data_IF_667497219942
#
_entry.id   IF_667497219942
#
_cell.length_a   1.000
_cell.length_b   1.000
_cell.length_c   1.000
_cell.angle_alpha   90.00
_cell.angle_beta   90.00
_cell.angle_gamma   90.00
#
_symmetry.space_group_name_H-M   'P 1'
#
loop_
_entity.id
_entity.type
_entity.pdbx_description
1 polymer ?
#
# COMPACT_ATOMS: atom_id res chain seq x y z
N UNK A 1 11.65 -1.84 -29.47
CA UNK A 1 11.09 -2.63 -28.76
C UNK A 1 9.51 -2.32 -28.53
N UNK A 2 8.73 -2.82 -28.72
CA UNK A 2 7.59 -2.67 -28.15
C UNK A 2 7.19 -3.15 -26.66
N UNK A 3 7.53 -1.83 -25.43
CA UNK A 3 7.34 -2.58 -24.36
C UNK A 3 5.79 -2.77 -24.02
N UNK A 4 5.64 -3.64 -23.02
CA UNK A 4 3.91 -4.49 -22.34
C UNK A 4 4.31 -3.46 -21.25
N UNK A 5 2.84 -2.37 -20.92
CA UNK A 5 3.00 -2.19 -19.79
C UNK A 5 1.56 -2.04 -18.78
N UNK A 6 1.50 -2.76 -17.66
CA UNK A 6 0.49 -3.38 -17.14
C UNK A 6 0.50 -2.30 -15.81
N UNK A 7 -0.89 -2.04 -15.73
CA UNK A 7 -1.74 -1.51 -14.89
C UNK A 7 -2.56 -2.11 -13.90
N UNK A 8 -2.48 -1.22 -12.89
CA UNK A 8 -3.00 -2.78 -11.86
C UNK A 8 -4.00 -1.17 -10.74
N UNK A 9 -5.35 -1.46 -11.45
CA UNK A 9 -6.30 -0.45 -11.45
C UNK A 9 -7.01 -0.47 -9.40
N UNK A 10 -5.96 0.60 -8.86
CA UNK A 10 -6.16 0.70 -7.41
C UNK A 10 -6.65 1.99 -6.90
N UNK A 11 -6.86 3.33 -8.13
CA UNK A 11 -6.82 4.76 -7.92
C UNK A 11 -7.88 5.07 -8.30
N UNK A 12 -8.96 6.32 -8.07
CA UNK A 12 -10.14 6.82 -8.77
C UNK A 12 -9.63 6.98 -10.24
N UNK A 13 -10.76 6.90 -11.08
CA UNK A 13 -10.83 7.11 -12.25
C UNK A 13 -9.84 8.09 -12.64
N UNK A 14 -9.61 9.74 -12.24
CA UNK A 14 -9.09 10.54 -12.90
C UNK A 14 -7.62 10.06 -12.17
N UNK A 15 -6.77 9.30 -11.54
CA UNK A 15 -5.53 9.50 -11.40
C UNK A 15 -5.40 7.93 -12.59
N UNK A 16 -5.72 7.23 -12.73
CA UNK A 16 -5.80 6.29 -13.52
C UNK A 16 -5.65 7.30 -15.44
N UNK A 17 -6.88 7.72 -15.83
CA UNK A 17 -6.90 8.79 -16.54
C UNK A 17 -5.05 9.47 -16.85
N UNK A 18 -5.23 10.06 -16.36
CA UNK A 18 -3.59 10.58 -15.38
C UNK A 18 -2.37 9.87 -15.62
N UNK A 19 -2.56 9.25 -15.10
CA UNK A 19 -1.36 8.07 -15.32
C UNK A 19 -1.36 7.03 -17.07
N UNK A 20 -2.44 6.58 -17.62
CA UNK A 20 -2.47 6.70 -18.97
C UNK A 20 -1.82 7.73 -19.60
N UNK A 21 -2.35 9.39 -19.37
CA UNK A 21 -1.71 10.32 -20.02
C UNK A 21 -0.24 10.34 -20.05
N UNK A 22 0.17 10.11 -18.83
CA UNK A 22 1.84 10.40 -18.48
C UNK A 22 2.59 9.04 -19.15
N UNK A 23 1.98 8.05 -19.38
CA UNK A 23 2.57 6.26 -20.00
C UNK A 23 2.00 7.04 -21.56
N UNK A 24 1.23 7.11 -22.08
CA UNK A 24 1.24 7.79 -23.55
C UNK A 24 2.02 8.85 -23.66
N UNK A 25 2.33 9.60 -22.99
CA UNK A 25 3.59 10.78 -23.68
C UNK A 25 4.83 9.99 -23.26
N UNK A 26 5.19 9.63 -22.24
CA UNK A 26 6.42 9.36 -22.20
C UNK A 26 7.16 7.89 -23.36
N UNK A 27 6.30 7.46 -23.73
CA UNK A 27 6.79 5.81 -24.91
C UNK A 27 5.67 6.33 -25.90
N UNK A 28 6.15 6.09 -26.98
CA UNK A 28 5.88 6.52 -28.42
C UNK A 28 4.60 5.34 -29.09
N UNK A 29 5.01 3.82 -28.64
CA UNK A 29 4.66 2.79 -29.06
C UNK A 29 4.13 1.52 -28.07
N UNK A 30 3.43 1.92 -26.70
CA UNK A 30 3.09 0.76 -26.11
C UNK A 30 2.20 0.13 -25.94
N UNK A 31 2.27 -1.10 -25.73
CA UNK A 31 0.42 -2.23 -25.46
C UNK A 31 0.59 -2.05 -23.98
N UNK A 32 -0.32 -1.00 -23.76
CA UNK A 32 -1.14 -1.21 -22.06
C UNK A 32 -2.19 -1.64 -22.17
N UNK A 33 -1.94 -2.83 -21.09
CA UNK A 33 -2.64 -3.16 -20.14
C UNK A 33 -3.25 -3.09 -18.86
N UNK A 34 -4.35 -2.95 -18.67
CA UNK A 34 -4.83 -2.83 -17.08
C UNK A 34 -6.26 -3.81 -16.78
N UNK A 35 -5.49 -3.98 -15.50
CA UNK A 35 -6.76 -4.64 -14.78
C UNK A 35 -7.51 -4.11 -14.34
N UNK A 36 -8.77 -4.40 -14.34
CA UNK A 36 -10.15 -3.61 -13.92
C UNK A 36 -11.12 -4.30 -13.16
N UNK A 37 -12.17 -3.54 -12.26
CA UNK A 37 -13.38 -4.48 -12.09
C UNK A 37 -14.04 -3.99 -13.62
N UNK A 38 -15.33 -5.01 -13.75
CA UNK A 38 -15.77 -5.34 -14.47
C UNK A 38 -17.07 -4.11 -14.69
N UNK A 39 -17.31 -3.50 -13.15
CA UNK A 39 -18.32 -1.90 -13.25
C UNK A 39 -17.74 -0.47 -13.85
N UNK A 40 -16.68 -1.11 -14.09
CA UNK A 40 -15.60 0.48 -13.86
C UNK A 40 -15.31 0.57 -15.49
N UNK A 41 -14.86 -0.32 -16.22
CA UNK A 41 -14.89 -0.89 -17.66
C UNK A 41 -15.20 0.56 -18.75
N UNK A 42 -16.61 0.72 -18.65
CA UNK A 42 -17.12 1.31 -19.88
C UNK A 42 -16.34 2.71 -19.54
N UNK A 43 -16.88 3.63 -19.10
CA UNK A 43 -16.16 4.78 -19.06
C UNK A 43 -14.50 4.88 -19.28
N UNK A 44 -14.24 4.33 -18.89
CA UNK A 44 -12.30 3.91 -19.56
C UNK A 44 -11.90 3.42 -20.92
N UNK A 45 -12.88 2.46 -21.52
CA UNK A 45 -12.70 2.25 -22.77
C UNK A 45 -13.13 3.21 -23.62
N UNK A 46 -14.23 3.80 -23.53
CA UNK A 46 -14.74 5.20 -24.47
C UNK A 46 -13.24 6.04 -24.53
N UNK A 47 -12.59 6.33 -23.49
CA UNK A 47 -11.70 7.43 -23.48
C UNK A 47 -10.25 7.09 -24.02
N UNK A 48 -10.13 5.60 -23.97
CA UNK A 48 -9.18 4.71 -24.20
C UNK A 48 -9.22 3.52 -25.03
N UNK A 49 -9.52 3.64 -25.98
CA UNK A 49 -10.15 2.00 -27.09
C UNK A 49 -8.62 1.01 -27.24
N UNK A 50 -7.83 1.70 -27.29
CA UNK A 50 -6.31 0.96 -27.81
C UNK A 50 -6.22 0.15 -26.51
N UNK A 51 -6.43 0.71 -24.87
CA UNK A 51 -5.80 -0.02 -23.86
C UNK A 51 -6.48 -1.54 -24.21
N UNK A 52 -5.64 -2.75 -23.74
CA UNK A 52 -5.90 -3.73 -23.32
C UNK A 52 -6.65 -3.93 -21.97
N UNK A 53 -7.95 -4.46 -21.90
CA UNK A 53 -8.60 -4.38 -20.92
C UNK A 53 -8.47 -5.87 -19.85
N UNK A 54 -7.79 -6.20 -19.00
CA UNK A 54 -8.39 -7.73 -18.17
C UNK A 54 -9.33 -7.36 -17.34
N UNK A 55 -10.07 -8.03 -17.24
CA UNK A 55 -11.17 -8.00 -16.94
C UNK A 55 -11.26 -8.77 -15.03
N UNK A 56 -11.27 -8.37 -13.83
CA UNK A 56 -11.16 -8.56 -12.93
C UNK A 56 -12.91 -8.47 -12.64
N UNK A 57 -13.29 -9.75 -11.47
CA UNK A 57 -14.68 -9.55 -10.91
C UNK A 57 -14.69 -8.18 -9.32
N UNK A 58 -15.78 -7.67 -9.66
CA UNK A 58 -16.51 -6.67 -8.84
C UNK A 58 -15.72 -6.50 -7.42
N UNK A 59 -15.31 -5.97 -6.75
CA UNK A 59 -14.98 -5.64 -5.59
C UNK A 59 -12.99 -4.97 -5.40
N UNK A 60 -12.60 -5.25 -4.10
CA UNK A 60 -10.99 -5.11 -4.26
C UNK A 60 -9.78 -6.20 -4.78
N UNK A 61 -9.22 -5.89 -4.98
CA UNK A 61 -8.22 -6.98 -5.51
C UNK A 61 -7.13 -7.60 -4.09
N UNK A 62 -7.96 -9.05 -4.12
CA UNK A 62 -7.82 -9.94 -3.02
C UNK A 62 -6.69 -11.18 -3.57
N UNK A 63 -5.79 -11.25 -3.14
CA UNK A 63 -5.02 -12.47 -3.83
C UNK A 63 -5.51 -13.74 -3.77
N UNK A 64 -6.37 -13.90 -3.28
CA UNK A 64 -6.91 -15.56 -3.14
C UNK A 64 -7.71 -15.34 -3.99
N UNK A 65 -8.75 -14.14 -4.35
CA UNK A 65 -9.87 -13.78 -5.71
C UNK A 65 -8.47 -14.30 -7.29
N UNK A 66 -7.52 -14.23 -7.14
CA UNK A 66 -6.52 -13.92 -8.39
C UNK A 66 -5.99 -15.72 -8.29
N UNK A 67 -5.64 -16.70 -6.89
CA UNK A 67 -5.24 -17.34 -6.98
C UNK A 67 -6.32 -18.53 -7.73
N UNK A 68 -7.76 -18.16 -7.67
CA UNK A 68 -8.67 -18.83 -7.75
C UNK A 68 -8.94 -19.01 -9.49
N UNK A 69 -8.91 -17.06 -9.88
CA UNK A 69 -9.02 -17.16 -11.14
C UNK A 69 -7.89 -17.87 -12.49
N UNK A 70 -8.18 -18.64 -13.07
CA UNK A 70 -7.05 -19.02 -14.07
C UNK A 70 -6.74 -18.02 -15.33
N UNK A 71 -8.01 -17.58 -15.60
CA UNK A 71 -8.08 -16.49 -16.79
C UNK A 71 -7.43 -15.34 -16.35
N UNK A 72 -7.62 -14.40 -15.06
CA UNK A 72 -7.13 -13.71 -14.77
C UNK A 72 -5.47 -14.22 -14.59
N UNK A 73 -5.12 -15.39 -13.98
CA UNK A 73 -3.42 -15.91 -13.98
C UNK A 73 -2.92 -15.43 -15.49
N UNK A 74 -3.64 -16.16 -15.93
CA UNK A 74 -2.89 -16.85 -17.32
C UNK A 74 -2.58 -15.41 -18.00
N UNK A 75 -3.84 -14.32 -18.16
CA UNK A 75 -3.38 -13.15 -18.72
C UNK A 75 -2.41 -12.15 -18.06
N UNK A 76 -2.31 -12.53 -16.95
CA UNK A 76 -1.26 -11.66 -16.18
C UNK A 76 -0.18 -12.61 -15.86
N UNK A 77 0.75 -13.32 -16.15
CA UNK A 77 1.29 -14.25 -15.63
C UNK A 77 2.02 -14.81 -16.73
N UNK A 78 1.27 -15.38 -18.09
CA UNK A 78 2.05 -15.42 -19.29
C UNK A 78 2.32 -14.42 -20.70
N UNK A 79 2.59 -13.22 -19.79
CA UNK A 79 2.94 -12.12 -20.75
C UNK A 79 4.15 -11.66 -19.95
N UNK A 80 5.23 -11.37 -21.30
CA UNK A 80 6.35 -10.80 -20.38
C UNK A 80 6.20 -9.00 -20.33
N UNK A 81 6.13 -8.31 -18.92
CA UNK A 81 5.73 -6.94 -19.06
C UNK A 81 7.09 -6.52 -18.57
N UNK A 82 7.66 -5.16 -18.93
CA UNK A 82 8.92 -4.46 -18.77
C UNK A 82 8.42 -3.55 -17.86
N UNK A 83 7.18 -2.87 -17.32
CA UNK A 83 7.03 -2.12 -16.48
C UNK A 83 5.33 -2.61 -15.91
N UNK A 84 5.27 -2.39 -14.71
CA UNK A 84 3.85 -2.44 -13.73
C UNK A 84 3.90 -1.06 -13.28
N UNK A 85 2.76 -0.42 -13.23
CA UNK A 85 2.15 0.90 -12.49
C UNK A 85 1.01 0.31 -11.68
N UNK A 86 1.26 1.07 -10.23
CA UNK A 86 0.53 0.99 -9.55
C UNK A 86 -0.04 2.12 -8.76
N UNK A 87 -1.21 2.63 -8.82
CA UNK A 87 -2.18 3.61 -9.08
C UNK A 87 -2.47 4.41 -7.72
N UNK A 88 -1.91 5.44 -6.89
CA UNK A 88 -2.73 5.45 -5.68
C UNK A 88 -3.35 7.37 -5.55
N UNK A 89 -4.82 6.49 -5.32
CA UNK A 89 -5.24 8.33 -5.01
C UNK A 89 -4.98 8.67 -3.63
N UNK A 90 -3.56 8.55 -3.14
CA UNK A 90 -3.11 8.60 -1.82
C UNK A 90 -1.63 8.99 -1.87
N UNK A 91 -0.63 9.97 -1.61
CA UNK A 91 0.98 9.77 -1.10
C UNK A 91 1.31 8.61 -1.00
N UNK A 92 0.68 7.87 -0.19
CA UNK A 92 1.20 6.58 -0.22
C UNK A 92 0.48 5.43 -0.62
N UNK A 93 0.96 4.20 -0.73
CA UNK A 93 -0.06 2.90 -0.67
C UNK A 93 -0.54 2.45 0.17
N UNK A 94 -1.90 2.50 0.41
CA UNK A 94 -2.10 1.35 1.17
C UNK A 94 -2.84 0.06 1.21
N UNK A 95 -2.36 -0.51 1.37
CA UNK A 95 -2.90 -2.08 0.78
C UNK A 95 -2.29 -2.62 -0.44
N UNK A 96 -0.48 -2.28 -0.54
CA UNK A 96 0.13 -2.76 -1.15
C UNK A 96 0.19 -4.32 -1.42
N UNK A 97 0.16 -4.86 -0.31
CA UNK A 97 0.22 -6.24 -0.15
C UNK A 97 -0.25 -7.38 -1.01
N UNK A 98 -1.37 -7.01 -1.29
CA UNK A 98 -1.98 -8.17 -2.23
C UNK A 98 -1.81 -7.78 -3.21
N UNK A 99 -1.60 -6.75 -3.78
CA UNK A 99 -1.15 -6.15 -5.34
C UNK A 99 0.04 -6.39 -5.48
N UNK A 100 1.00 -6.96 -4.15
CA UNK A 100 2.77 -7.19 -4.96
C UNK A 100 2.83 -8.68 -4.54
N UNK A 101 1.80 -9.25 -4.00
CA UNK A 101 1.75 -11.11 -3.99
C UNK A 101 1.30 -11.09 -5.78
N UNK A 102 0.44 -10.74 -6.21
CA UNK A 102 0.20 -10.95 -7.79
C UNK A 102 1.46 -10.66 -8.15
N UNK A 103 2.41 -9.18 -7.93
CA UNK A 103 3.21 -8.77 -8.73
C UNK A 103 4.43 -9.98 -8.62
N UNK A 104 4.38 -10.39 -7.69
CA UNK A 104 5.58 -11.28 -7.28
C UNK A 104 5.84 -12.55 -8.42
N UNK A 105 4.39 -12.98 -8.85
CA UNK A 105 4.52 -14.34 -9.95
C UNK A 105 4.59 -13.59 -11.32
N UNK A 106 4.59 -12.07 -11.62
CA UNK A 106 4.98 -11.97 -12.80
C UNK A 106 6.45 -11.81 -13.09
N UNK A 107 7.30 -12.44 -14.27
CA UNK A 107 8.61 -12.07 -15.11
C UNK A 107 9.36 -10.97 -14.73
N UNK A 108 10.27 -10.45 -15.24
CA UNK A 108 11.50 -9.65 -15.20
C UNK A 108 10.11 -8.33 -15.71
N UNK A 109 9.76 -7.74 -14.61
CA UNK A 109 9.40 -6.35 -14.12
C UNK A 109 9.95 -5.42 -13.71
N UNK A 110 9.73 -4.02 -14.13
CA UNK A 110 10.38 -2.81 -13.41
C UNK A 110 8.93 -2.45 -12.85
N UNK A 111 8.56 -2.08 -11.11
CA UNK A 111 7.44 -1.83 -10.65
C UNK A 111 7.53 -0.41 -10.00
N UNK A 112 6.73 0.44 -10.91
CA UNK A 112 6.49 2.23 -10.53
C UNK A 112 5.26 2.28 -9.52
N UNK A 113 5.16 2.75 -8.53
CA UNK A 113 4.40 3.69 -7.89
C UNK A 113 3.79 5.28 -8.48
N UNK A 114 2.65 5.24 -8.48
CA UNK A 114 2.19 6.55 -9.38
C UNK A 114 1.18 7.19 -8.35
N UNK A 115 1.37 8.05 -7.51
CA UNK A 115 0.47 8.86 -6.57
C UNK A 115 0.06 10.10 -7.51
N UNK A 116 -1.34 10.49 -6.51
CA UNK A 116 -2.03 11.29 -6.59
C UNK A 116 -1.70 12.56 -7.46
N UNK A 117 -0.19 13.26 -7.14
CA UNK A 117 0.62 14.24 -7.40
C UNK A 117 1.17 14.26 -9.02
N UNK A 118 1.05 12.78 -9.20
CA UNK A 118 2.01 12.44 -10.34
C UNK A 118 3.21 12.12 -10.12
N UNK A 119 3.41 11.98 -9.12
CA UNK A 119 5.08 11.26 -8.87
C UNK A 119 5.40 10.04 -8.83
N UNK A 120 6.82 9.56 -9.87
CA UNK A 120 6.80 7.93 -9.99
C UNK A 120 7.70 7.40 -9.30
N UNK A 121 7.17 6.86 -8.56
CA UNK A 121 8.51 6.27 -7.49
C UNK A 121 9.11 4.50 -7.85
N UNK A 122 9.92 4.27 -7.88
CA UNK A 122 10.69 2.92 -8.18
C UNK A 122 10.31 1.90 -7.48
N UNK A 123 9.63 0.71 -7.15
CA UNK A 123 9.42 0.14 -5.81
C UNK A 123 10.02 -1.29 -6.00
N UNK A 124 10.86 -1.30 -5.25
CA UNK A 124 11.65 -2.29 -4.84
C UNK A 124 10.68 -3.84 -4.70
N UNK A 125 10.22 -4.68 -4.92
CA UNK A 125 9.69 -6.03 -5.27
C UNK A 125 10.19 -6.84 -4.94
N UNK A 126 11.09 -6.89 -4.02
CA UNK A 126 11.89 -8.36 -3.60
C UNK A 126 11.36 -8.76 -2.16
N UNK A 127 10.32 -9.34 -2.48
CA UNK A 127 9.52 -10.61 -1.23
C UNK A 127 10.44 -10.30 -0.01
N UNK A 128 11.83 -10.96 -0.26
CA UNK A 128 12.47 -10.97 1.02
C UNK A 128 12.64 -10.00 1.95
N UNK A 129 13.10 -8.50 1.50
CA UNK A 129 13.06 -7.42 1.74
C UNK A 129 11.83 -6.58 2.12
N UNK A 130 10.56 -7.11 1.68
CA UNK A 130 9.53 -6.77 2.36
C UNK A 130 8.75 -7.61 3.09
N UNK A 131 9.21 -8.97 3.50
CA UNK A 131 8.88 -9.36 5.07
C UNK A 131 9.57 -8.95 5.60
N UNK A 132 10.89 -8.58 5.70
CA UNK A 132 11.85 -7.99 6.23
C UNK A 132 11.46 -6.75 6.82
N UNK A 133 11.15 -5.79 6.01
CA UNK A 133 10.13 -4.32 6.38
C UNK A 133 9.13 -4.62 7.08
N UNK A 134 8.50 -5.68 6.82
CA UNK A 134 6.86 -5.72 7.44
C UNK A 134 7.52 -5.78 8.63
N UNK A 135 8.19 -6.83 9.22
CA UNK A 135 8.67 -7.35 10.15
C UNK A 135 9.00 -6.64 11.29
N UNK A 136 9.82 -5.58 10.68
CA UNK A 136 10.34 -4.46 11.61
C UNK A 136 9.74 -3.26 11.76
N UNK A 137 8.75 -3.14 10.83
CA UNK A 137 7.58 -2.26 11.31
C UNK A 137 6.86 -2.50 12.71
N UNK A 138 6.16 -3.73 12.28
CA UNK A 138 5.43 -4.64 13.67
C UNK A 138 6.52 -4.29 14.96
N UNK A 139 7.69 -4.60 15.18
CA UNK A 139 8.56 -4.69 16.15
C UNK A 139 8.65 -3.06 16.47
N UNK A 140 9.11 -2.31 15.56
CA UNK A 140 9.09 -0.86 16.05
C UNK A 140 7.62 -0.32 16.60
N UNK A 141 6.14 -0.64 16.26
CA UNK A 141 5.08 -0.43 16.79
C UNK A 141 5.05 -0.81 18.07
N UNK A 142 5.64 -2.05 18.60
CA UNK A 142 5.56 -3.22 19.57
C UNK A 142 6.51 -2.00 20.87
N UNK A 143 8.13 -1.90 20.44
CA UNK A 143 8.51 -1.41 21.14
C UNK A 143 8.55 -0.35 21.57
N UNK A 144 7.42 0.96 20.54
CA UNK A 144 7.00 2.24 21.07
C UNK A 144 6.15 2.06 22.29
N UNK A 145 4.87 0.93 22.07
CA UNK A 145 3.58 0.58 23.64
C UNK A 145 4.61 0.40 24.37
N UNK A 146 5.55 -0.44 24.39
CA UNK A 146 6.27 -1.03 25.45
C UNK A 146 6.91 0.75 25.89
N UNK A 147 7.49 1.06 25.67
CA UNK A 147 8.05 2.26 26.01
C UNK A 147 6.61 3.17 26.81
N UNK A 148 5.88 3.28 26.22
CA UNK A 148 4.47 4.06 26.71
C UNK A 148 4.41 3.79 28.29
N UNK A 149 4.26 2.35 27.57
CA UNK A 149 3.44 1.68 28.74
C UNK A 149 4.83 1.92 29.95
N UNK A 150 6.01 2.30 30.24
CA UNK A 150 7.21 2.17 30.86
C UNK A 150 6.98 4.14 31.22
N UNK A 151 6.71 4.69 30.71
CA UNK A 151 6.70 6.14 30.59
C UNK A 151 5.07 6.41 32.10
N UNK A 152 4.02 5.93 31.27
CA UNK A 152 2.73 5.80 32.34
C UNK A 152 2.83 5.28 33.97
N UNK A 153 3.98 3.90 33.65
CA UNK A 153 4.14 3.22 35.11
C UNK A 153 4.91 3.88 36.16
N UNK A 154 5.96 4.99 35.52
CA UNK A 154 6.33 5.56 36.01
C UNK A 154 6.18 7.31 36.67
N UNK A 155 4.90 7.91 35.29
CA UNK A 155 3.80 9.00 35.71
C UNK A 155 3.56 8.28 36.93
N UNK A 156 2.62 7.36 36.97
CA UNK A 156 1.84 6.66 38.34
C UNK A 156 2.69 6.61 39.80
N UNK A 157 3.78 5.95 39.48
CA UNK A 157 4.89 6.05 40.61
C UNK A 157 5.02 7.38 41.13
N UNK A 158 5.35 8.22 40.60
CA UNK A 158 5.58 9.58 40.71
C UNK A 158 4.61 9.93 41.47
N UNK A 159 3.08 10.04 41.10
CA UNK A 159 1.64 10.59 41.47
C UNK A 159 1.98 9.84 42.66
N UNK A 160 1.60 8.30 43.05
CA UNK A 160 2.07 7.68 44.41
C UNK A 160 2.78 7.95 45.71
N UNK A 161 4.09 8.24 45.14
CA UNK A 161 5.02 8.96 46.09
C UNK A 161 4.78 10.43 46.11
N UNK A 162 4.23 11.13 45.39
CA UNK A 162 3.37 12.55 45.88
C UNK A 162 2.75 12.98 46.53
N UNK A 163 1.36 11.96 46.63
CA UNK A 163 0.42 11.77 47.27
C UNK A 163 0.67 11.09 48.43
N UNK A 164 1.40 10.06 48.59
CA UNK A 164 2.00 9.68 50.09
C UNK A 164 2.83 11.18 51.11
N UNK A 165 3.79 11.50 50.66
CA UNK A 165 4.36 12.39 51.05
C UNK A 165 3.52 13.85 51.46
N UNK A 166 2.62 14.20 50.68
CA UNK A 166 1.47 14.94 51.23
C UNK A 166 0.03 14.20 52.20
N UNK A 167 0.30 13.47 52.18
CA UNK A 167 -0.46 12.67 54.16
C UNK A 167 0.23 12.46 54.99
N UNK A 168 1.85 12.66 54.95
CA UNK A 168 2.47 12.38 56.03
C UNK A 168 3.09 13.50 56.70
N UNK A 169 3.00 14.64 55.42
CA UNK A 169 2.82 15.87 55.92
C UNK A 169 1.56 16.57 57.13
N UNK A 170 0.76 16.26 56.40
CA UNK A 170 -0.58 16.18 57.44
C UNK A 170 -1.03 15.69 58.73
N UNK A 171 -0.12 14.61 59.05
CA UNK A 171 -0.30 13.86 60.43
C UNK A 171 0.53 14.95 61.24
N UNK A 172 1.66 15.31 60.72
CA UNK A 172 2.41 16.00 61.55
C UNK A 172 1.91 17.12 62.26
N UNK A 173 0.88 17.72 61.93
CA UNK A 173 0.17 18.96 61.89
C UNK A 173 -0.76 18.97 62.74
N UNK A 174 -1.00 17.76 63.35
CA UNK A 174 -2.26 17.79 64.36
C UNK A 174 -1.56 16.73 65.68
N UNK A 175 -0.40 16.46 65.33
CA UNK A 175 -0.01 16.58 67.06
C UNK A 175 0.55 17.57 68.12
N UNK A 176 0.79 18.86 67.35
CA UNK A 176 1.65 19.67 67.74
C UNK A 176 0.42 21.13 68.08
N UNK A 177 -0.62 20.36 68.71
CA UNK A 177 -1.88 21.23 68.90
C UNK A 177 -2.15 20.53 71.13
#
# INVERSE_FOLDING_TARGET
>A
MKKNILIFRSASYDIICRLINYILEKYDSESIYIIIQKEAIELLRIKYPNIKYIINENGFFKYNNYLENINLRNNVECREYQEIYIPSSTIEINNFQEIQAIISKISKKNVFFYNCLGEVTKVNTNIFYIKISEKLKKLSESLLNVLLLLVLKIIKFSCLVVSRLKMDTKEGDLNDR
#
